data_IF_968426858625
#
_entry.id   IF_968426858625
#
_cell.length_a   1.000
_cell.length_b   1.000
_cell.length_c   1.000
_cell.angle_alpha   90.00
_cell.angle_beta   90.00
_cell.angle_gamma   90.00
#
_symmetry.space_group_name_H-M   'P 1'
#
loop_
_entity.id
_entity.type
_entity.pdbx_description
1 polymer ?
#
# COMPACT_ATOMS: atom_id res chain seq x y z
N UNK A 1 -11.40 9.85 -8.57
CA UNK A 1 -11.85 9.69 -7.34
C UNK A 1 -13.60 9.85 -7.21
N UNK A 2 -14.38 8.37 -7.21
CA UNK A 2 -15.85 8.65 -7.70
C UNK A 2 -16.61 8.85 -6.34
N UNK A 3 -17.93 9.51 -6.84
CA UNK A 3 -18.61 10.33 -5.58
C UNK A 3 -18.80 9.41 -4.80
N UNK A 4 -18.83 8.29 -4.56
CA UNK A 4 -19.11 7.40 -3.79
C UNK A 4 -17.73 6.27 -3.21
N UNK A 5 -17.28 6.46 -3.49
CA UNK A 5 -15.91 5.63 -2.75
C UNK A 5 -14.49 6.48 -2.95
N UNK A 6 -13.88 5.86 -2.21
CA UNK A 6 -12.13 6.42 -2.06
C UNK A 6 -11.87 5.52 -1.99
N UNK A 7 -9.58 5.42 -2.25
CA UNK A 7 -9.31 4.13 -2.34
C UNK A 7 -7.28 4.80 -2.55
N UNK A 8 -7.23 3.36 -2.29
CA UNK A 8 -5.58 3.93 -2.63
C UNK A 8 -4.68 2.73 -3.51
N UNK A 9 -3.43 3.16 -4.21
CA UNK A 9 -3.11 2.00 -4.81
C UNK A 9 -2.01 1.08 -3.87
N UNK A 10 -1.60 -0.08 -3.71
CA UNK A 10 -0.37 -0.57 -3.06
C UNK A 10 -0.13 -1.19 -4.16
N UNK A 11 1.74 -1.23 -3.36
CA UNK A 11 2.50 -2.32 -3.70
C UNK A 11 3.05 -3.26 -3.22
N UNK A 12 2.21 -4.09 -3.67
CA UNK A 12 2.32 -5.95 -3.17
C UNK A 12 1.25 -6.68 -3.94
N UNK A 13 1.62 -7.96 -3.88
CA UNK A 13 0.72 -8.80 -4.57
C UNK A 13 -0.96 -8.47 -4.16
N UNK A 14 -2.11 -8.87 -5.40
CA UNK A 14 -3.15 -9.00 -5.27
C UNK A 14 -3.48 -9.80 -4.29
N UNK A 15 -2.96 -10.41 -3.46
CA UNK A 15 -3.28 -12.02 -2.72
C UNK A 15 -2.91 -11.21 -1.33
N UNK A 16 -1.85 -10.75 -1.21
CA UNK A 16 -1.07 -10.16 0.31
C UNK A 16 -1.66 -9.11 0.20
N UNK A 17 -2.39 -7.92 -0.55
CA UNK A 17 -4.04 -6.78 -0.74
C UNK A 17 -4.34 -7.75 0.00
N UNK A 18 -5.39 -8.78 -0.59
CA UNK A 18 -6.68 -8.94 0.36
C UNK A 18 -5.96 -9.45 2.09
N UNK A 19 -5.24 -10.13 1.84
CA UNK A 19 -4.75 -10.38 3.71
C UNK A 19 -4.98 -9.23 3.93
N UNK A 20 -3.77 -7.92 3.68
CA UNK A 20 -3.55 -6.83 4.53
C UNK A 20 -4.44 -6.16 4.90
N UNK A 21 -5.92 -5.81 3.50
CA UNK A 21 -6.97 -5.19 3.71
C UNK A 21 -7.80 -5.96 5.10
N UNK A 22 -7.64 -7.17 4.75
CA UNK A 22 -8.53 -7.74 5.76
C UNK A 22 -8.09 -7.83 6.89
N UNK A 23 -6.90 -7.87 7.44
CA UNK A 23 -6.14 -7.73 8.77
C UNK A 23 -6.22 -6.10 9.30
N UNK A 24 -6.08 -5.28 8.48
CA UNK A 24 -6.45 -3.61 8.77
C UNK A 24 -8.00 -3.18 8.92
N UNK A 25 -9.13 -4.02 8.35
CA UNK A 25 -10.23 -3.99 8.31
C UNK A 25 -10.68 -4.45 10.06
N UNK A 26 -10.29 -5.66 10.22
CA UNK A 26 -10.29 -6.60 11.57
C UNK A 26 -9.53 -5.42 12.90
N UNK A 27 -8.23 -4.68 12.33
CA UNK A 27 -7.68 -3.85 13.35
C UNK A 27 -8.79 -2.50 13.61
N UNK A 28 -9.73 -2.26 12.97
CA UNK A 28 -10.74 -1.23 13.24
C UNK A 28 -12.18 -1.67 13.46
N UNK A 29 -12.31 -3.70 14.20
CA UNK A 29 -13.56 -3.53 14.48
C UNK A 29 -13.92 -4.38 13.21
N UNK A 30 -13.79 -4.05 12.36
CA UNK A 30 -14.68 -4.75 10.80
C UNK A 30 -13.86 -6.67 10.46
N UNK A 31 -15.50 -6.92 10.31
CA UNK A 31 -15.51 -8.55 10.20
C UNK A 31 -15.43 -8.51 8.55
N UNK A 32 -15.49 -9.76 8.11
CA UNK A 32 -15.57 -10.19 6.87
C UNK A 32 -16.79 -10.61 6.69
N UNK A 33 -18.02 -10.34 5.69
CA UNK A 33 -19.39 -11.25 5.86
C UNK A 33 -19.66 -11.81 4.67
N UNK A 34 -18.85 -11.56 3.65
CA UNK A 34 -19.25 -11.92 2.30
C UNK A 34 -18.07 -11.61 1.56
N UNK A 35 -17.70 -12.51 0.59
CA UNK A 35 -16.28 -12.54 -0.14
C UNK A 35 -16.52 -12.99 -1.47
N UNK A 36 -16.76 -11.96 -2.28
CA UNK A 36 -17.37 -12.47 -3.84
C UNK A 36 -15.96 -12.20 -4.47
N UNK A 37 -15.81 -13.49 -5.57
CA UNK A 37 -14.72 -13.46 -6.65
C UNK A 37 -15.22 -13.14 -7.92
N UNK A 38 -15.78 -11.94 -8.46
CA UNK A 38 -15.93 -11.36 -9.47
C UNK A 38 -15.01 -11.95 -10.50
N UNK A 39 -13.87 -11.77 -11.25
CA UNK A 39 -12.89 -12.64 -11.77
C UNK A 39 -13.15 -14.26 -12.05
N UNK A 40 -13.30 -14.95 -11.12
CA UNK A 40 -13.85 -16.79 -10.84
C UNK A 40 -15.16 -16.77 -11.41
N UNK A 41 -16.06 -15.57 -10.87
CA UNK A 41 -17.44 -15.77 -11.17
C UNK A 41 -17.87 -15.43 -12.49
N UNK A 42 -17.29 -14.72 -13.64
CA UNK A 42 -17.07 -14.40 -14.98
C UNK A 42 -16.77 -15.16 -15.48
N UNK A 43 -15.55 -15.93 -15.04
CA UNK A 43 -14.83 -17.05 -15.73
C UNK A 43 -16.30 -18.01 -15.69
N UNK A 44 -16.44 -18.78 -14.57
CA UNK A 44 -16.80 -19.84 -14.42
C UNK A 44 -18.28 -19.78 -15.43
N UNK A 45 -19.37 -18.26 -15.14
CA UNK A 45 -20.34 -18.42 -15.91
C UNK A 45 -20.31 -17.88 -17.46
N UNK A 46 -19.71 -17.24 -17.87
CA UNK A 46 -19.40 -16.19 -18.74
C UNK A 46 -18.67 -16.40 -19.91
N UNK A 47 -17.61 -17.52 -19.52
CA UNK A 47 -16.12 -17.73 -19.52
C UNK A 47 -15.42 -16.64 -20.17
N UNK A 48 -15.86 -15.24 -19.74
CA UNK A 48 -14.87 -14.00 -19.37
C UNK A 48 -13.37 -14.16 -18.77
N UNK A 49 -12.77 -13.87 -19.36
CA UNK A 49 -11.32 -13.37 -18.81
C UNK A 49 -11.21 -12.30 -18.09
N UNK A 50 -10.83 -11.72 -17.52
CA UNK A 50 -10.65 -10.39 -16.53
C UNK A 50 -9.33 -10.52 -15.65
N UNK A 51 -8.68 -9.35 -15.73
CA UNK A 51 -8.02 -9.05 -14.61
C UNK A 51 -8.39 -9.14 -12.98
N UNK A 52 -7.99 -10.30 -12.00
CA UNK A 52 -8.55 -10.37 -10.16
C UNK A 52 -9.10 -9.15 -9.61
N UNK A 53 -10.22 -9.30 -9.23
CA UNK A 53 -11.29 -8.58 -8.78
C UNK A 53 -12.32 -8.77 -7.77
N UNK A 54 -11.69 -9.22 -6.47
CA UNK A 54 -12.22 -9.07 -5.02
C UNK A 54 -13.35 -7.77 -4.95
N UNK A 55 -14.23 -8.19 -4.34
CA UNK A 55 -15.61 -7.63 -3.32
C UNK A 55 -15.42 -8.29 -2.28
N UNK A 56 -15.42 -7.21 -0.99
CA UNK A 56 -15.02 -8.07 0.59
C UNK A 56 -16.40 -7.20 1.13
N UNK A 57 -17.11 -8.05 1.75
CA UNK A 57 -18.47 -7.23 2.31
C UNK A 57 -17.70 -7.23 3.86
N UNK A 58 -17.13 -5.91 4.43
CA UNK A 58 -17.13 -5.64 5.81
C UNK A 58 -18.05 -5.03 6.59
N UNK A 59 -18.29 -5.15 7.97
CA UNK A 59 -19.04 -4.77 8.79
C UNK A 59 -18.58 -4.53 10.38
N UNK A 60 -18.87 -3.94 10.68
CA UNK A 60 -18.63 -3.59 12.39
C UNK A 60 -20.25 -3.81 12.90
N UNK A 61 -20.27 -4.84 13.59
CA UNK A 61 -21.63 -5.47 14.33
C UNK A 61 -21.92 -4.44 15.25
N UNK A 62 -21.33 -3.86 16.27
CA UNK A 62 -21.90 -2.30 17.07
C UNK A 62 -22.93 -1.46 16.02
N UNK A 63 -21.59 -1.11 15.11
CA UNK A 63 -22.14 0.22 14.07
C UNK A 63 -23.37 -0.48 13.39
N UNK A 64 -23.34 -1.32 12.70
CA UNK A 64 -24.17 -1.82 11.69
C UNK A 64 -25.46 -2.28 12.59
N UNK A 65 -25.81 -2.86 14.08
CA UNK A 65 -26.97 -2.83 15.18
C UNK A 65 -27.28 -1.59 15.39
N UNK A 66 -26.67 -0.64 15.13
CA UNK A 66 -27.29 0.85 15.69
C UNK A 66 -27.90 1.33 14.20
N UNK A 67 -27.07 1.30 13.54
CA UNK A 67 -28.03 1.64 12.22
C UNK A 67 -29.49 0.89 12.16
N UNK A 68 -29.15 -0.46 12.11
CA UNK A 68 -30.23 -0.86 11.91
C UNK A 68 -31.78 -1.00 12.94
N UNK A 69 -30.72 -0.71 14.18
CA UNK A 69 -32.57 -0.10 15.19
C UNK A 69 -33.10 1.16 14.59
N UNK A 70 -32.17 2.40 14.07
CA UNK A 70 -32.94 3.69 13.69
C UNK A 70 -33.35 3.20 12.37
N UNK A 71 -33.17 2.56 11.46
CA UNK A 71 -33.82 2.53 10.47
C UNK A 71 -33.93 1.09 9.60
N UNK A 72 -34.60 -0.02 10.07
CA UNK A 72 -34.56 -1.09 9.52
C UNK A 72 -34.32 -1.50 8.17
N UNK A 73 -34.50 -1.06 7.42
CA UNK A 73 -34.34 -1.04 6.12
C UNK A 73 -33.37 -0.65 5.46
N UNK A 74 -31.95 -0.06 6.32
CA UNK A 74 -30.71 0.17 6.00
C UNK A 74 -29.89 -1.19 5.56
N UNK A 75 -30.37 -2.42 6.04
CA UNK A 75 -29.76 -3.31 5.73
C UNK A 75 -29.20 -3.37 4.06
N UNK A 76 -30.38 -2.96 3.17
CA UNK A 76 -29.96 -2.99 1.54
C UNK A 76 -29.29 -2.29 1.60
N UNK A 77 -28.47 -1.05 2.11
CA UNK A 77 -27.03 -0.88 2.05
C UNK A 77 -25.61 -1.48 2.50
N UNK A 78 -26.12 -2.12 3.33
CA UNK A 78 -24.59 -2.78 4.22
C UNK A 78 -24.26 -4.51 3.21
N UNK A 79 -23.09 -4.66 3.54
CA UNK A 79 -22.39 -4.22 4.28
C UNK A 79 -21.85 -3.28 2.95
N UNK A 80 -20.74 -2.58 4.07
CA UNK A 80 -19.54 -1.51 3.37
C UNK A 80 -18.38 -2.25 2.41
N UNK A 81 -18.81 -2.46 1.18
CA UNK A 81 -17.81 -2.75 0.31
C UNK A 81 -16.31 -2.55 0.07
N UNK A 82 -15.80 -3.17 0.25
CA UNK A 82 -14.28 -2.94 -0.04
C UNK A 82 -14.11 -4.06 -1.18
N UNK A 83 -13.27 -3.12 -2.59
CA UNK A 83 -13.04 -4.03 -3.57
C UNK A 83 -11.27 -3.56 -3.62
N UNK A 84 -11.11 -5.06 -4.09
CA UNK A 84 -9.27 -5.13 -4.67
C UNK A 84 -9.53 -5.58 -5.61
N UNK A 85 -8.77 -4.93 -6.33
CA UNK A 85 -8.81 -5.32 -8.05
C UNK A 85 -7.45 -4.69 -8.63
N UNK A 86 -6.83 -5.98 -9.31
CA UNK A 86 -5.80 -5.43 -10.42
C UNK A 86 -6.15 -4.72 -11.80
N UNK A 87 -5.73 -4.23 -12.01
CA UNK A 87 -5.60 -3.16 -13.17
C UNK A 87 -4.59 -4.01 -14.90
N UNK A 88 -5.03 -3.63 -15.19
CA UNK A 88 -4.65 -4.26 -16.85
C UNK A 88 -2.68 -4.09 -17.10
N UNK A 89 -2.52 -3.09 -16.54
CA UNK A 89 -0.97 -2.96 -16.17
C UNK A 89 -0.28 -3.47 -14.98
N UNK A 90 -1.37 -4.05 -13.86
CA UNK A 90 -0.53 -4.72 -12.91
C UNK A 90 -1.02 -4.38 -11.03
N UNK A 91 -1.20 -2.89 -11.87
CA UNK A 91 -1.31 -2.33 -10.27
C UNK A 91 -2.25 -2.94 -9.40
N UNK A 92 -2.72 -2.94 -8.04
CA UNK A 92 -2.69 -3.12 -7.67
C UNK A 92 -3.94 -2.11 -6.39
N UNK A 93 -5.03 -1.87 -6.48
CA UNK A 93 -5.89 -1.00 -6.15
C UNK A 93 -6.75 -1.33 -5.05
N UNK A 94 -6.90 -0.90 -3.90
CA UNK A 94 -7.64 -1.31 -2.88
C UNK A 94 -8.86 -0.03 -2.96
N UNK A 95 -10.15 -0.10 -2.92
CA UNK A 95 -11.14 1.03 -3.12
C UNK A 95 -12.31 0.61 -1.83
N UNK A 96 -12.97 1.51 -1.15
CA UNK A 96 -13.68 1.65 -0.03
C UNK A 96 -15.13 2.62 -0.71
N UNK A 97 -16.08 1.67 -0.38
CA UNK A 97 -17.08 2.54 -0.36
C UNK A 97 -17.47 3.45 0.95
N UNK A 98 -18.05 4.74 0.23
CA UNK A 98 -17.93 5.86 1.26
C UNK A 98 -18.90 5.72 1.64
N UNK A 99 -19.40 5.38 3.13
CA UNK A 99 -20.32 5.76 3.92
C UNK A 99 -21.56 6.53 3.98
N UNK A 100 -20.51 8.01 3.89
CA UNK A 100 -21.01 9.49 3.61
C UNK A 100 -22.18 9.65 2.29
N UNK A 101 -21.55 9.14 1.68
CA UNK A 101 -22.46 8.98 0.01
C UNK A 101 -23.79 8.07 0.00
N UNK A 102 -23.25 6.71 0.53
CA UNK A 102 -24.25 5.96 0.37
C UNK A 102 -25.49 5.79 1.24
N UNK A 103 -25.04 6.39 2.49
CA UNK A 103 -26.38 6.59 3.89
C UNK A 103 -26.87 8.10 3.59
N UNK A 104 -26.35 9.00 2.82
CA UNK A 104 -26.71 10.25 2.43
C UNK A 104 -28.72 9.73 2.16
N UNK A 105 -28.85 8.69 1.08
CA UNK A 105 -29.96 8.13 0.40
C UNK A 105 -30.87 8.10 1.92
N UNK A 106 -30.93 7.59 2.97
CA UNK A 106 -31.62 7.52 4.22
C UNK A 106 -31.99 8.83 4.39
N UNK A 107 -31.40 9.92 4.33
CA UNK A 107 -32.25 11.50 4.79
C UNK A 107 -32.52 11.34 5.80
N UNK A 108 -31.70 10.40 7.06
CA UNK A 108 -31.44 10.97 8.23
C UNK A 108 -30.58 11.52 9.65
N UNK A 109 -30.41 12.53 10.28
CA UNK A 109 -29.57 12.77 10.38
C UNK A 109 -28.41 11.96 11.87
N UNK A 110 -29.15 11.55 12.48
CA UNK A 110 -28.52 10.00 13.39
C UNK A 110 -27.67 8.97 12.74
N UNK A 111 -28.08 8.91 11.09
CA UNK A 111 -27.23 8.01 10.38
C UNK A 111 -26.47 8.67 9.92
N UNK A 112 -26.37 10.12 9.45
CA UNK A 112 -25.16 10.66 8.88
C UNK A 112 -24.08 10.93 9.49
N UNK A 113 -24.74 11.13 10.83
CA UNK A 113 -23.47 10.89 11.82
C UNK A 113 -22.37 9.31 12.25
N UNK A 114 -23.68 8.57 11.88
CA UNK A 114 -22.73 7.22 11.82
C UNK A 114 -22.33 6.91 10.98
N UNK A 115 -22.58 7.60 9.62
CA UNK A 115 -22.03 6.86 8.65
C UNK A 115 -20.66 7.90 8.37
N UNK A 116 -20.28 9.09 9.27
CA UNK A 116 -19.15 9.78 9.13
C UNK A 116 -18.11 8.67 10.39
N UNK A 117 -18.73 8.48 11.21
CA UNK A 117 -17.85 7.48 12.21
C UNK A 117 -17.48 5.79 11.37
N UNK A 118 -18.19 5.37 10.47
CA UNK A 118 -17.71 4.24 9.94
C UNK A 118 -17.06 4.99 8.67
N UNK A 119 -16.90 6.30 8.12
CA UNK A 119 -16.00 6.48 7.42
C UNK A 119 -14.40 6.57 7.66
N UNK A 120 -14.50 7.79 9.15
CA UNK A 120 -13.30 8.10 9.43
C UNK A 120 -12.33 6.62 9.95
N UNK A 121 -13.06 5.20 10.27
CA UNK A 121 -12.49 4.26 10.41
C UNK A 121 -12.20 3.48 9.16
N UNK A 122 -12.51 3.43 7.79
CA UNK A 122 -12.52 2.96 6.87
C UNK A 122 -11.47 3.74 5.92
N UNK A 123 -11.26 5.16 6.67
CA UNK A 123 -10.13 6.42 6.39
C UNK A 123 -8.73 5.45 6.48
N UNK A 124 -9.22 5.41 8.15
CA UNK A 124 -7.82 4.77 9.12
C UNK A 124 -7.47 3.44 7.93
N UNK A 125 -8.07 2.66 7.74
CA UNK A 125 -7.94 0.96 7.09
C UNK A 125 -6.90 1.76 5.76
N UNK A 126 -7.91 2.66 4.89
CA UNK A 126 -7.03 2.94 3.65
C UNK A 126 -5.71 3.63 4.27
N UNK A 127 -5.26 4.09 5.25
CA UNK A 127 -4.14 4.68 5.48
C UNK A 127 -3.45 3.70 5.67
N UNK A 128 -3.21 2.69 6.38
CA UNK A 128 -2.59 1.89 6.80
C UNK A 128 -2.35 0.18 5.83
N UNK A 129 -3.31 0.61 4.85
CA UNK A 129 -3.05 -0.41 4.00
C UNK A 129 -2.03 0.63 2.79
N UNK A 130 -2.34 1.25 2.70
CA UNK A 130 -1.58 2.14 1.67
C UNK A 130 -0.32 1.98 1.64
N UNK A 131 0.17 2.59 2.80
CA UNK A 131 1.64 2.21 3.07
C UNK A 131 2.12 3.96 2.92
N UNK A 132 1.93 5.20 3.66
CA UNK A 132 1.73 6.44 3.34
C UNK A 132 3.35 6.69 2.37
N UNK A 133 2.72 7.50 1.01
CA UNK A 133 3.53 8.17 0.01
C UNK A 133 4.90 9.11 1.31
N UNK A 134 4.28 9.09 2.37
CA UNK A 134 5.37 10.34 3.87
C UNK A 134 6.44 9.22 4.09
N UNK A 135 5.58 7.88 3.95
CA UNK A 135 6.48 6.92 4.96
C UNK A 135 7.55 6.65 3.45
N UNK A 136 7.32 6.30 2.45
CA UNK A 136 8.02 5.99 1.07
C UNK A 136 8.49 6.92 1.10
N UNK A 137 8.31 8.55 0.89
CA UNK A 137 9.30 9.45 0.64
C UNK A 137 10.17 9.76 2.23
N UNK A 138 9.88 9.44 3.22
CA UNK A 138 10.74 9.10 4.56
C UNK A 138 12.06 8.16 3.87
N UNK A 139 11.03 7.19 3.89
CA UNK A 139 12.54 6.15 3.68
C UNK A 139 13.18 6.24 2.42
N UNK A 140 12.72 7.23 1.18
CA UNK A 140 13.58 7.47 0.19
C UNK A 140 14.54 8.95 0.52
N UNK A 141 14.17 9.77 1.42
CA UNK A 141 15.07 10.69 1.81
C UNK A 141 15.92 10.43 2.72
N UNK A 142 15.61 9.01 3.44
CA UNK A 142 16.53 8.97 4.75
C UNK A 142 18.19 8.21 3.67
N UNK A 143 17.40 7.16 3.00
CA UNK A 143 17.90 6.33 2.45
C UNK A 143 18.94 7.41 1.18
N UNK A 144 18.77 8.76 0.72
CA UNK A 144 19.48 9.80 -0.04
C UNK A 144 20.24 10.78 0.54
N UNK A 145 19.91 10.74 1.82
CA UNK A 145 20.37 11.57 2.66
C UNK A 145 21.83 10.60 3.58
N UNK A 146 20.97 8.92 3.71
CA UNK A 146 22.44 8.31 4.21
C UNK A 146 23.46 7.95 2.51
N UNK A 147 23.08 8.21 1.59
CA UNK A 147 24.09 7.88 0.42
C UNK A 147 24.69 8.99 0.31
N UNK A 148 24.34 10.42 0.58
CA UNK A 148 24.86 11.29 0.45
C UNK A 148 26.33 11.65 1.20
N UNK A 149 25.68 10.84 3.03
CA UNK A 149 26.31 10.91 3.96
C UNK A 149 27.82 10.22 3.39
N UNK A 150 27.85 8.65 2.66
CA UNK A 150 28.30 7.67 2.93
C UNK A 150 29.55 8.07 1.39
N UNK A 151 28.73 9.07 0.62
CA UNK A 151 29.76 10.10 -0.44
C UNK A 151 30.49 10.67 0.03
N UNK A 152 30.48 12.22 1.04
CA UNK A 152 31.53 12.33 1.81
C UNK A 152 32.63 11.98 2.13
N UNK A 153 32.17 10.56 3.20
CA UNK A 153 32.84 9.79 3.83
C UNK A 153 34.08 9.20 2.64
N UNK A 154 33.30 9.19 1.15
CA UNK A 154 34.77 8.18 0.62
C UNK A 154 35.63 9.42 0.03
N UNK A 155 35.28 10.46 -0.26
CA UNK A 155 35.91 11.50 -0.73
C UNK A 155 37.01 11.89 0.37
N UNK A 156 36.68 11.91 1.60
CA UNK A 156 37.33 12.14 3.11
C UNK A 156 38.23 10.69 2.78
N UNK A 157 37.84 9.85 2.72
CA UNK A 157 38.92 8.91 2.79
C UNK A 157 39.90 8.71 1.54
N UNK A 158 39.57 9.04 0.74
CA UNK A 158 40.25 9.47 -0.57
C UNK A 158 41.41 10.04 -0.25
N UNK A 159 41.04 11.64 0.07
CA UNK A 159 41.78 12.47 0.75
C UNK A 159 43.11 11.83 1.74
N UNK A 160 42.46 11.24 2.98
CA UNK A 160 43.32 10.13 3.43
C UNK A 160 44.16 9.45 3.13
N UNK A 161 43.62 8.66 1.98
CA UNK A 161 44.81 7.48 1.56
C UNK A 161 45.95 8.79 0.92
N UNK A 162 45.82 9.07 0.10
CA UNK A 162 46.57 10.40 -0.58
C UNK A 162 47.58 10.71 0.03
N UNK A 163 47.45 11.03 1.55
CA UNK A 163 47.97 11.70 2.57
C UNK A 163 49.15 10.80 2.99
N UNK A 164 48.70 9.36 3.29
CA UNK A 164 49.26 8.54 4.02
C UNK A 164 50.77 7.83 3.64
N UNK A 165 51.57 8.50 4.59
CA UNK A 165 53.04 8.10 4.08
C UNK A 165 53.87 6.85 5.23
N UNK A 166 52.38 6.15 5.01
CA UNK A 166 52.60 4.65 5.95
C UNK A 166 52.22 3.48 4.78
N UNK A 167 53.11 2.78 4.23
CA UNK A 167 52.24 2.13 3.00
C UNK A 167 51.65 0.93 3.59
N UNK A 168 51.32 0.30 4.91
CA UNK A 168 50.82 -0.08 5.35
C UNK A 168 49.63 0.09 5.71
N UNK A 169 49.43 1.54 6.35
CA UNK A 169 47.97 2.60 6.04
C UNK A 169 47.52 2.07 5.35
N UNK A 170 48.39 3.31 4.24
CA UNK A 170 47.22 2.98 3.28
C UNK A 170 47.12 2.11 2.68
N UNK A 171 47.27 0.79 2.51
CA UNK A 171 46.89 -0.53 2.15
C UNK A 171 45.61 -0.89 3.40
N UNK A 172 45.79 -0.09 4.45
CA UNK A 172 44.33 -0.57 5.45
C UNK A 172 43.14 0.14 4.55
N UNK A 173 43.58 1.71 4.62
CA UNK A 173 42.44 2.57 3.98
C UNK A 173 42.14 2.87 2.53
N UNK A 174 43.15 1.70 1.66
CA UNK A 174 42.31 1.26 0.61
C UNK A 174 41.29 0.16 0.47
N UNK A 175 41.32 -0.86 1.56
CA UNK A 175 40.75 -1.84 1.81
C UNK A 175 39.38 -0.98 2.12
N UNK A 176 39.19 -0.56 3.52
CA UNK A 176 37.95 0.09 3.62
C UNK A 176 37.33 0.70 2.62
N UNK A 177 38.04 2.09 1.89
CA UNK A 177 37.53 2.25 1.01
C UNK A 177 36.21 0.96 0.06
N UNK A 178 37.08 0.45 -0.41
CA UNK A 178 36.52 -0.17 -1.51
C UNK A 178 35.69 -1.21 -1.17
N UNK A 179 35.21 -1.30 0.15
CA UNK A 179 34.33 -1.99 1.16
C UNK A 179 32.97 -1.24 1.19
N UNK A 180 33.54 0.02 1.54
CA UNK A 180 32.40 1.25 1.79
C UNK A 180 31.57 1.81 0.32
N UNK A 181 32.59 1.46 -0.98
CA UNK A 181 32.28 1.65 -2.24
C UNK A 181 31.42 0.92 -2.35
N UNK A 182 31.49 -0.32 -2.46
CA UNK A 182 30.43 -1.58 -2.55
C UNK A 182 29.31 -1.80 -1.81
N UNK A 183 29.30 -0.99 -0.54
CA UNK A 183 28.11 -1.27 0.07
C UNK A 183 27.67 0.11 -0.42
N UNK A 184 27.73 1.37 -0.32
CA UNK A 184 26.97 2.44 -1.48
C UNK A 184 26.30 1.94 -2.92
N UNK A 185 27.27 1.37 -3.13
CA UNK A 185 26.54 0.73 -4.63
C UNK A 185 25.45 -0.19 -4.61
N UNK A 186 25.57 -1.27 -3.41
CA UNK A 186 24.50 -1.80 -3.38
C UNK A 186 23.38 -0.94 -3.08
N UNK A 187 23.61 -0.01 -2.41
CA UNK A 187 22.29 0.70 -2.04
C UNK A 187 22.01 1.35 -2.84
N UNK A 188 22.54 1.89 -4.14
CA UNK A 188 21.84 2.82 -5.33
C UNK A 188 21.43 1.64 -6.67
N UNK A 189 22.04 0.96 -6.21
CA UNK A 189 21.84 -0.42 -7.30
C UNK A 189 20.35 -1.30 -7.43
N UNK A 190 19.38 -0.69 -6.34
CA UNK A 190 17.99 -1.71 -5.83
C UNK A 190 17.25 -1.56 -7.50
N UNK A 191 17.36 -0.03 -7.64
CA UNK A 191 16.14 0.44 -8.71
C UNK A 191 16.64 0.21 -10.52
N UNK A 192 17.79 -0.56 -10.99
CA UNK A 192 18.37 -0.86 -12.32
C UNK A 192 18.06 -2.17 -12.60
N UNK A 193 17.49 -3.20 -12.27
CA UNK A 193 17.64 -4.46 -12.67
C UNK A 193 16.00 -4.87 -13.46
N UNK A 194 15.55 -4.09 -14.24
CA UNK A 194 14.33 -3.93 -15.02
C UNK A 194 14.84 -3.30 -16.16
N UNK A 195 15.67 -3.69 -17.29
CA UNK A 195 15.48 -4.13 -18.77
C UNK A 195 17.25 -3.83 -19.16
N UNK A 196 17.56 -5.54 -19.35
CA UNK A 196 18.72 -5.17 -20.62
C UNK A 196 18.21 -6.44 -20.95
N UNK A 197 16.86 -6.74 -21.98
CA UNK A 197 17.17 -7.44 -22.90
C UNK A 197 17.97 -7.51 -24.23
N UNK A 198 18.70 -8.93 -23.91
CA UNK A 198 19.47 -9.29 -24.99
C UNK A 198 20.16 -9.07 -26.20
N UNK A 199 21.62 -8.56 -26.15
CA UNK A 199 22.71 -8.71 -27.18
C UNK A 199 21.88 -9.55 -28.64
N UNK A 200 22.11 -8.83 -29.64
CA UNK A 200 22.02 -9.77 -30.93
C UNK A 200 23.67 -10.46 -30.83
N UNK A 201 23.13 -12.09 -31.77
CA UNK A 201 24.11 -12.38 -32.00
C UNK A 201 23.44 -13.18 -33.28
#
# INVERSE_FOLDING_TARGET
MTKYGFGTTVDMSFDDAIVHVTQALQGEGFGILADIDVAATLKKKLNEDMPPYRILGACNPPLAHRALVTEPSIGLLLPCNVVVRQDEAGAVHVEFMDPNAVLELVNKPEITALASEVRQRLERVSVAVGGTEEARSAQSDETMAKVKVDMQQMQANMEKIHQAQDPQEQQRLMREHMQQMRETMHMMGGEMHGKCMCCGH
#
